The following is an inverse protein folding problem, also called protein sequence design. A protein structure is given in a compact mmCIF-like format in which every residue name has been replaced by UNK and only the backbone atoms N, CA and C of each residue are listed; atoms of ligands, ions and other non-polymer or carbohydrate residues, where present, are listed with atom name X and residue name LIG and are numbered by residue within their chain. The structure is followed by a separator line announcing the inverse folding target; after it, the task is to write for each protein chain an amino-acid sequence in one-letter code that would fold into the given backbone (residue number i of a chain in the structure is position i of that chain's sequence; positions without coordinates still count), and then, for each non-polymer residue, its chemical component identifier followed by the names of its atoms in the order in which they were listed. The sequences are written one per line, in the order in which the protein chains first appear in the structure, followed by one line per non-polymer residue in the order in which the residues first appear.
data_IF_052730760452
#
_entry.id   IF_052730760452
#
_cell.length_a   1.000
_cell.length_b   1.000
_cell.length_c   1.000
_cell.angle_alpha   90.00
_cell.angle_beta   90.00
_cell.angle_gamma   90.00
#
_symmetry.space_group_name_H-M   'P 1'
#
loop_
_entity.id
_entity.type
_entity.pdbx_description
1 polymer ?
#
# COMPACT_ATOMS: atom_id res chain seq x y z
N UNK A 1 16.66 0.55 22.56
CA UNK A 1 16.98 1.04 21.93
C UNK A 1 16.78 2.89 21.64
N UNK A 2 17.64 3.91 22.57
CA UNK A 2 16.64 5.23 22.10
C UNK A 2 16.69 5.94 20.67
N UNK A 3 15.41 6.51 20.88
CA UNK A 3 15.18 6.95 19.60
C UNK A 3 15.43 8.08 19.49
N UNK A 4 16.99 8.32 19.18
CA UNK A 4 17.46 9.15 18.64
C UNK A 4 16.90 9.95 17.11
N UNK A 5 16.23 10.44 16.98
CA UNK A 5 15.20 11.11 15.98
C UNK A 5 16.59 11.41 15.22
N UNK A 6 17.10 11.39 14.57
CA UNK A 6 18.67 11.99 13.68
C UNK A 6 17.76 12.19 12.32
N UNK A 7 17.73 13.91 12.37
CA UNK A 7 16.69 14.48 10.99
C UNK A 7 17.63 13.92 9.81
N UNK A 8 18.59 13.52 9.55
CA UNK A 8 19.38 12.86 8.20
C UNK A 8 18.91 11.50 8.37
N UNK A 9 17.90 10.80 9.10
CA UNK A 9 18.49 8.96 9.16
C UNK A 9 16.87 8.46 9.13
N UNK A 10 16.01 9.80 8.98
CA UNK A 10 14.64 9.18 8.49
C UNK A 10 14.21 8.71 7.58
N UNK A 11 14.62 8.58 6.21
CA UNK A 11 14.43 8.13 5.25
C UNK A 11 15.21 6.65 5.25
N UNK A 12 16.06 6.33 6.56
CA UNK A 12 16.20 4.79 6.34
C UNK A 12 14.99 4.30 7.67
N UNK A 13 14.35 4.83 8.44
CA UNK A 13 13.28 4.51 8.82
C UNK A 13 12.55 3.35 8.19
N UNK A 14 12.35 2.11 8.25
CA UNK A 14 11.09 1.57 7.66
C UNK A 14 9.66 1.73 8.24
N UNK A 15 9.59 2.60 9.10
CA UNK A 15 8.17 2.51 9.73
C UNK A 15 7.78 3.75 9.18
N UNK A 16 9.08 5.26 8.85
CA UNK A 16 8.09 5.76 7.79
C UNK A 16 7.99 5.78 5.91
N UNK A 17 9.19 4.36 5.66
CA UNK A 17 8.88 3.91 4.22
C UNK A 17 7.42 3.42 4.32
N UNK A 18 7.18 2.02 5.35
CA UNK A 18 5.87 1.91 5.23
C UNK A 18 4.82 2.21 4.96
N UNK A 19 4.34 3.95 6.21
CA UNK A 19 3.70 4.61 5.91
C UNK A 19 3.97 5.83 4.36
N UNK A 20 4.86 6.43 3.92
CA UNK A 20 4.88 7.13 2.89
C UNK A 20 4.61 6.75 1.59
N UNK A 21 5.48 5.42 1.14
CA UNK A 21 5.70 5.25 -0.24
C UNK A 21 4.66 4.59 -0.61
N UNK A 22 4.01 3.61 -0.22
CA UNK A 22 2.44 3.74 -0.84
C UNK A 22 1.73 4.52 -1.30
N UNK A 23 1.62 5.80 -0.17
CA UNK A 23 0.74 6.59 -0.84
C UNK A 23 1.63 7.41 -1.41
N UNK A 24 2.55 7.69 -1.64
CA UNK A 24 3.48 8.90 -2.63
C UNK A 24 2.97 7.69 -3.79
N UNK A 25 3.72 6.71 -3.94
CA UNK A 25 3.41 5.90 -5.13
C UNK A 25 2.08 5.89 -6.02
N UNK A 26 0.60 5.87 -4.79
CA UNK A 26 -0.77 6.47 -5.52
C UNK A 26 -0.79 8.30 -5.75
N UNK A 27 -0.03 9.07 -5.17
CA UNK A 27 -0.19 10.41 -5.75
C UNK A 27 0.51 10.45 -6.90
N UNK A 28 1.66 10.29 -6.74
CA UNK A 28 2.47 10.28 -8.49
C UNK A 28 1.91 9.72 -9.55
N UNK A 29 1.11 8.14 -9.32
CA UNK A 29 0.37 8.08 -10.51
C UNK A 29 -0.47 8.76 -10.61
N UNK A 30 -1.57 9.42 -9.96
CA UNK A 30 -2.58 10.09 -10.40
C UNK A 30 -2.04 11.39 -10.96
N UNK A 31 -1.42 11.85 -10.93
CA UNK A 31 -0.20 13.02 -11.03
C UNK A 31 -0.31 12.54 -12.67
N UNK A 32 -0.18 11.61 -13.34
CA UNK A 32 -0.12 11.29 -14.79
C UNK A 32 -1.18 11.42 -15.37
N UNK A 33 -2.18 10.80 -14.52
CA UNK A 33 -3.61 10.99 -15.36
C UNK A 33 -3.89 9.24 -15.66
N UNK A 34 -4.26 9.48 -16.99
CA UNK A 34 -4.64 8.36 -17.84
C UNK A 34 -3.10 7.46 -17.62
N UNK A 35 -1.93 7.79 -17.84
CA UNK A 35 -1.27 7.02 -17.50
C UNK A 35 -0.85 6.70 -16.26
N UNK A 36 -1.36 6.92 -14.81
CA UNK A 36 -1.75 6.54 -14.00
C UNK A 36 -2.29 5.21 -13.57
N UNK A 37 -3.00 4.61 -15.02
CA UNK A 37 -3.08 3.15 -14.78
C UNK A 37 -2.11 2.36 -14.74
N UNK A 38 -1.22 2.87 -15.65
CA UNK A 38 0.04 1.55 -15.85
C UNK A 38 1.32 2.33 -14.87
N UNK A 39 1.44 3.41 -14.52
CA UNK A 39 2.43 4.01 -13.58
C UNK A 39 2.03 2.95 -12.20
N UNK A 40 0.81 3.04 -11.73
CA UNK A 40 0.72 2.36 -10.10
C UNK A 40 0.88 1.25 -9.60
N UNK A 41 1.02 0.35 -10.43
CA UNK A 41 1.59 -0.81 -10.47
C UNK A 41 2.98 -0.97 -10.44
N UNK A 42 3.61 -0.17 -10.94
CA UNK A 42 5.23 -0.04 -11.12
C UNK A 42 5.98 0.50 -10.08
N UNK A 43 5.31 2.12 -9.40
CA UNK A 43 5.60 2.62 -8.64
C UNK A 43 5.31 1.92 -6.85
N UNK A 44 4.27 1.75 -7.41
CA UNK A 44 3.99 0.44 -5.91
C UNK A 44 5.11 -0.57 -5.49
N UNK A 45 5.02 -1.42 -6.53
CA UNK A 45 6.35 -2.23 -6.61
C UNK A 45 7.68 -1.65 -6.25
N UNK A 46 7.81 -0.19 -6.97
CA UNK A 46 9.05 0.24 -6.59
C UNK A 46 9.03 0.84 -5.32
N UNK A 47 8.12 1.14 -4.34
CA UNK A 47 7.98 1.34 -3.23
C UNK A 47 8.34 0.79 -2.26
N UNK A 48 7.92 -0.78 -2.35
CA UNK A 48 7.68 -2.00 -1.52
C UNK A 48 9.58 -2.72 -2.11
N UNK A 49 10.02 -2.50 -2.94
CA UNK A 49 11.40 -3.00 -3.31
C UNK A 49 12.38 -2.00 -2.28
N UNK A 50 11.62 -0.52 -2.30
CA UNK A 50 12.43 0.23 -1.32
C UNK A 50 12.28 -0.11 0.24
N UNK A 51 11.51 -1.00 0.47
CA UNK A 51 11.41 -1.24 1.83
C UNK A 51 11.73 -2.19 1.89
N UNK A 52 11.70 -3.08 1.34
CA UNK A 52 12.91 -4.52 0.96
C UNK A 52 14.25 -3.99 1.54
N UNK A 53 14.61 -3.20 0.43
CA UNK A 53 16.29 -3.07 0.37
C UNK A 53 16.62 -2.53 1.59
N UNK A 54 15.99 -2.23 2.47
CA UNK A 54 16.73 -1.69 3.79
C UNK A 54 16.69 -2.54 4.73
N UNK A 55 14.82 -3.06 4.67
CA UNK A 55 14.99 -4.36 5.82
C UNK A 55 16.10 -5.51 6.35
N UNK A 56 16.09 -5.40 7.26
CA UNK A 56 17.84 -6.62 7.87
C UNK A 56 17.75 -7.93 7.50
N UNK A 57 16.40 -8.54 7.80
CA UNK A 57 16.01 -9.86 7.12
C UNK A 57 15.99 -10.32 5.53
N UNK A 58 15.96 -9.35 4.77
CA UNK A 58 16.57 -9.23 2.93
C UNK A 58 17.62 -9.55 3.07
N UNK A 59 17.99 -10.41 1.83
CA UNK A 59 19.31 -10.73 0.93
C UNK A 59 19.11 -10.66 -0.26
N UNK A 60 17.96 -10.61 -1.24
CA UNK A 60 17.38 -10.39 -2.65
C UNK A 60 16.45 -9.47 -2.76
N UNK A 61 16.48 -8.47 -2.24
CA UNK A 61 15.05 -6.96 -2.40
C UNK A 61 14.90 -6.96 -4.40
N UNK A 62 15.98 -7.05 -5.09
CA UNK A 62 15.03 -7.53 -6.59
C UNK A 62 14.47 -8.45 -6.98
N UNK A 63 14.35 -9.61 -6.55
CA UNK A 63 13.60 -10.65 -7.02
C UNK A 63 11.74 -10.01 -6.13
N UNK A 64 11.80 -8.92 -5.84
CA UNK A 64 10.49 -8.59 -5.52
C UNK A 64 9.77 -8.02 -6.55
N UNK A 65 10.88 -7.23 -8.24
CA UNK A 65 10.05 -7.41 -9.11
C UNK A 65 9.36 -8.52 -10.47
N UNK A 66 9.15 -9.66 -9.59
CA UNK A 66 8.83 -10.98 -9.90
C UNK A 66 7.39 -10.70 -9.30
N UNK A 67 6.93 -9.47 -8.48
CA UNK A 67 5.50 -9.56 -8.25
C UNK A 67 4.47 -8.51 -9.22
N UNK A 68 5.28 -7.63 -9.88
CA UNK A 68 5.08 -7.11 -11.22
C UNK A 68 3.68 -7.53 -11.89
N UNK A 69 3.96 -8.48 -12.60
CA UNK A 69 2.79 -9.07 -13.05
C UNK A 69 1.80 -9.42 -12.32
N UNK A 70 1.55 -9.63 -11.40
CA UNK A 70 0.51 -10.35 -10.14
C UNK A 70 0.19 -8.69 -9.91
N UNK A 71 0.87 -7.96 -9.55
CA UNK A 71 0.33 -6.88 -9.07
C UNK A 71 -0.18 -5.24 -10.35
N UNK A 72 0.07 -5.70 -11.45
CA UNK A 72 -0.53 -5.25 -12.79
C UNK A 72 -1.79 -5.79 -12.97
N UNK A 73 -1.64 -7.23 -13.13
CA UNK A 73 -2.77 -7.92 -13.15
C UNK A 73 -4.15 -7.48 -12.37
N UNK A 74 -4.28 -7.73 -11.04
CA UNK A 74 -4.99 -6.70 -9.94
C UNK A 74 -5.54 -5.83 -10.27
N UNK A 75 -4.42 -4.72 -10.35
CA UNK A 75 -4.63 -3.29 -11.25
C UNK A 75 -5.22 -3.44 -12.09
N UNK A 76 -5.40 -3.85 -13.60
CA UNK A 76 -6.01 -3.61 -14.43
C UNK A 76 -7.33 -4.09 -14.27
N UNK A 77 -7.65 -5.25 -13.80
CA UNK A 77 -8.49 -5.72 -13.58
C UNK A 77 -9.91 -5.70 -12.63
N UNK A 78 -9.54 -4.59 -11.37
CA UNK A 78 -10.31 -4.51 -10.46
C UNK A 78 -9.86 -3.16 -9.78
N UNK A 79 -8.84 -2.34 -10.32
CA UNK A 79 -8.33 -1.14 -10.27
C UNK A 79 -9.17 0.13 -11.02
N UNK A 80 -8.80 0.96 -11.66
CA UNK A 80 -9.75 2.28 -11.90
C UNK A 80 -10.69 2.26 -12.87
N UNK A 81 -10.72 1.30 -13.60
CA UNK A 81 -11.75 0.66 -15.14
C UNK A 81 -12.94 0.02 -14.15
N UNK A 82 -13.08 -0.82 -13.00
CA UNK A 82 -14.08 -0.78 -12.12
C UNK A 82 -14.65 0.08 -11.27
N UNK A 83 -13.68 1.05 -10.95
CA UNK A 83 -13.97 2.27 -9.75
C UNK A 83 -14.74 3.08 -10.15
N UNK A 84 -14.89 3.58 -11.76
CA UNK A 84 -15.39 4.65 -12.12
C UNK A 84 -16.99 4.41 -12.58
N UNK A 85 -17.07 3.15 -12.93
CA UNK A 85 -18.53 2.47 -13.59
C UNK A 85 -19.52 2.10 -12.08
N UNK A 86 -19.29 1.52 -10.73
CA UNK A 86 -20.02 1.42 -9.92
C UNK A 86 -20.10 1.73 -8.79
N UNK A 87 -20.97 1.58 -7.90
CA UNK A 87 -21.15 2.75 -6.53
C UNK A 87 -20.15 1.30 -5.56
N UNK A 88 -19.92 0.54 -5.50
CA UNK A 88 -18.98 -0.07 -5.14
C UNK A 88 -17.43 -0.45 -5.38
N UNK A 89 -17.18 -0.02 -6.61
CA UNK A 89 -16.35 -0.02 -7.00
C UNK A 89 -14.93 0.19 -6.30
N UNK A 90 -14.90 1.41 -5.50
CA UNK A 90 -13.59 1.73 -5.00
C UNK A 90 -13.30 0.57 -4.06
N UNK A 91 -14.25 0.30 -3.30
CA UNK A 91 -14.24 -0.99 -1.94
C UNK A 91 -13.61 -2.62 -2.48
N UNK A 92 -14.05 -2.70 -3.55
CA UNK A 92 -14.06 -4.04 -4.45
C UNK A 92 -12.29 -4.05 -4.99
N UNK A 93 -12.16 -2.64 -5.69
CA UNK A 93 -10.64 -2.32 -6.15
C UNK A 93 -9.71 -2.40 -4.97
N UNK A 94 -10.03 -1.71 -3.92
CA UNK A 94 -9.44 -1.77 -2.59
C UNK A 94 -8.87 -3.37 -1.91
N UNK A 95 -9.83 -4.01 -1.75
CA UNK A 95 -10.01 -5.12 -1.66
C UNK A 95 -9.10 -6.29 -2.49
N UNK A 96 -9.37 -5.69 -3.62
CA UNK A 96 -8.54 -6.57 -4.41
C UNK A 96 -7.13 -6.16 -4.65
N UNK A 97 -6.90 -5.35 -4.63
CA UNK A 97 -5.08 -4.58 -3.96
C UNK A 97 -4.66 -5.77 -2.46
N UNK A 98 -5.47 -5.09 -1.61
CA UNK A 98 -4.86 -5.45 -0.34
C UNK A 98 -4.78 -7.14 -1.11
N UNK A 99 -5.84 -8.03 -0.90
CA UNK A 99 -5.49 -9.14 -1.58
C UNK A 99 -4.56 -9.94 -2.28
N UNK A 100 -4.34 -8.69 -3.70
CA UNK A 100 -3.34 -9.20 -4.13
C UNK A 100 -1.77 -8.83 -3.56
N UNK A 101 -1.70 -7.97 -2.56
CA UNK A 101 -0.95 -7.37 -2.18
C UNK A 101 -0.45 -9.15 -1.06
N UNK A 102 -1.16 -9.73 -0.88
CA UNK A 102 -1.22 -10.57 0.63
C UNK A 102 -0.48 -12.01 -0.43
N UNK A 103 -1.35 -11.86 -1.77
CA UNK A 103 -0.67 -13.34 -2.66
C UNK A 103 0.77 -12.93 -3.10
N UNK A 104 1.22 -11.66 -3.52
CA UNK A 104 2.61 -10.84 -3.60
C UNK A 104 3.52 -11.55 -2.41
N UNK A 105 2.98 -11.79 -1.11
CA UNK A 105 3.65 -11.84 0.31
C UNK A 105 4.36 -13.55 0.08
N UNK A 106 3.84 -13.79 -0.68
CA UNK A 106 4.24 -15.41 -0.80
C UNK A 106 5.50 -15.39 -1.66
N UNK A 107 5.75 -14.52 -2.07
CA UNK A 107 7.16 -14.69 -2.82
C UNK A 107 8.36 -13.91 -1.73
N UNK A 108 7.99 -13.20 -0.72
CA UNK A 108 8.83 -12.93 1.31
C UNK A 108 9.78 -14.06 1.19
N UNK A 109 9.43 -15.14 1.22
CA UNK A 109 10.02 -16.42 1.31
C UNK A 109 11.32 -16.38 0.25
N UNK A 110 11.39 -15.99 -1.11
CA UNK A 110 12.18 -16.15 -2.40
C UNK A 110 13.31 -14.74 -1.48
N UNK A 111 12.92 -13.82 -1.20
CA UNK A 111 13.67 -12.81 -0.80
C UNK A 111 14.70 -12.58 0.48
N UNK A 112 14.30 -13.53 1.61
CA UNK A 112 14.50 -13.33 2.97
C UNK A 112 15.86 -14.20 3.53
N UNK A 113 16.81 -13.88 4.29
CA UNK A 113 17.70 -14.47 5.03
C UNK A 113 16.76 -15.90 5.16
N UNK A 114 17.83 -17.11 4.90
CA UNK A 114 17.69 -18.60 6.28
C UNK A 114 17.08 -17.92 7.87
N UNK A 115 16.09 -18.82 7.94
CA UNK A 115 15.78 -18.56 9.54
C UNK A 115 15.35 -17.33 10.32
N UNK A 116 15.04 -16.03 9.08
CA UNK A 116 14.16 -14.83 9.42
C UNK A 116 12.83 -15.02 8.77
N UNK A 117 11.53 -16.00 9.42
CA UNK A 117 10.50 -16.10 8.55
C UNK A 117 9.50 -14.85 9.61
N UNK A 118 9.93 -13.87 10.34
CA UNK A 118 9.09 -13.15 11.04
C UNK A 118 8.87 -11.84 10.07
N UNK A 119 9.68 -11.91 9.16
CA UNK A 119 9.65 -10.81 8.17
C UNK A 119 7.99 -11.17 7.53
N UNK A 120 8.20 -12.20 6.92
CA UNK A 120 6.34 -12.58 6.13
C UNK A 120 4.96 -12.75 7.17
N UNK A 121 5.79 -13.27 8.51
CA UNK A 121 4.38 -12.91 9.11
C UNK A 121 4.19 -11.32 9.65
N UNK A 122 5.30 -10.63 10.21
CA UNK A 122 5.03 -9.07 9.96
C UNK A 122 3.99 -8.13 9.02
N UNK A 123 4.77 -8.66 7.70
CA UNK A 123 4.19 -8.39 6.59
C UNK A 123 2.84 -8.65 6.03
N UNK A 124 2.33 -9.73 6.57
CA UNK A 124 1.31 -10.27 6.13
C UNK A 124 0.53 -9.61 7.52
N UNK A 125 0.67 -9.26 9.02
CA UNK A 125 -0.15 -8.82 9.34
C UNK A 125 -0.35 -7.36 8.88
N UNK A 126 0.71 -6.69 8.80
CA UNK A 126 1.03 -5.61 8.25
C UNK A 126 0.39 -4.93 7.75
N UNK A 127 -0.13 -5.92 6.02
CA UNK A 127 -1.19 -5.84 4.81
C UNK A 127 -2.53 -5.92 5.67
N UNK A 128 -2.78 -7.53 6.25
CA UNK A 128 -4.13 -7.46 6.78
C UNK A 128 -5.11 -6.00 7.90
N UNK A 129 -4.32 -5.80 8.56
CA UNK A 129 -4.11 -4.54 9.75
C UNK A 129 -4.74 -2.96 8.39
N UNK A 130 -3.51 -2.93 7.70
CA UNK A 130 -3.89 -1.76 7.04
C UNK A 130 -5.38 -1.90 6.22
N UNK A 131 -5.34 -3.02 5.31
CA UNK A 131 -6.97 -3.32 4.88
C UNK A 131 -8.09 -3.21 5.72
N UNK A 132 -7.55 -3.72 6.87
CA UNK A 132 -9.11 -3.79 7.86
C UNK A 132 -8.89 -2.22 7.96
N UNK A 133 -8.76 -1.53 8.51
CA UNK A 133 -7.96 -0.04 8.96
C UNK A 133 -8.66 1.31 8.06
N UNK A 134 -8.30 0.70 6.78
CA UNK A 134 -8.38 1.44 5.56
C UNK A 134 -9.96 1.18 5.45
N UNK A 135 -10.11 0.01 5.08
CA UNK A 135 -12.01 -0.34 4.90
C UNK A 135 -12.81 0.76 5.89
N UNK A 136 -12.31 0.29 7.27
CA UNK A 136 -13.53 1.00 8.05
C UNK A 136 -13.51 2.57 8.24
N UNK A 137 -12.11 2.79 8.01
CA UNK A 137 -12.22 4.39 7.52
C UNK A 137 -13.13 4.85 6.53
N UNK A 138 -13.04 3.77 5.55
CA UNK A 138 -13.47 4.61 3.79
C UNK A 138 -14.99 4.48 4.49
N UNK A 139 -15.25 3.41 5.08
CA UNK A 139 -16.93 2.79 5.40
C UNK A 139 -17.60 3.86 6.31
N UNK A 140 -16.84 4.48 7.43
CA UNK A 140 -17.06 5.68 8.28
C UNK A 140 -17.46 7.21 7.27
N UNK A 141 -16.09 7.14 6.37
CA UNK A 141 -16.17 8.43 5.69
C UNK A 141 -17.22 8.77 5.03
N UNK A 142 -17.74 7.22 4.30
CA UNK A 142 -18.76 7.38 3.18
C UNK A 142 -20.15 7.34 3.71
N UNK A 143 -20.46 6.66 5.15
CA UNK A 143 -21.55 6.37 5.84
C UNK A 143 -21.57 7.68 6.33
N UNK A 144 -20.81 8.74 7.14
CA UNK A 144 -21.09 9.90 7.39
C UNK A 144 -21.10 11.39 6.10
N UNK A 145 -20.94 10.75 5.21
CA UNK A 145 -21.18 11.51 4.42
C UNK A 145 -22.47 11.55 3.25
N UNK A 146 -23.38 10.38 3.60
CA UNK A 146 -24.50 10.40 3.09
C UNK A 146 -24.57 10.06 1.88
N UNK A 147 -25.93 9.81 1.15
CA UNK A 147 -26.24 9.56 0.05
C UNK A 147 -25.71 11.35 -0.90
N UNK A 148 -25.09 12.18 -0.74
CA UNK A 148 -24.17 13.21 -1.69
C UNK A 148 -23.00 12.93 -2.05
N UNK A 149 -22.57 11.87 -1.61
CA UNK A 149 -21.25 11.07 -1.43
C UNK A 149 -21.22 10.97 -3.52
N UNK A 150 -20.93 11.47 -4.27
CA UNK A 150 -20.76 11.08 -5.84
C UNK A 150 -19.63 11.14 -5.58
N UNK A 151 -18.96 9.80 -6.02
CA UNK A 151 -17.65 9.31 -6.72
C UNK A 151 -17.03 9.81 -7.46
N UNK A 152 -17.60 10.73 -8.57
CA UNK A 152 -17.19 11.09 -9.60
C UNK A 152 -16.99 13.05 -9.18
N UNK A 153 -17.30 13.40 -8.15
CA UNK A 153 -17.00 15.16 -8.17
C UNK A 153 -16.22 15.10 -6.50
N UNK A 154 -15.12 15.55 -6.82
CA UNK A 154 -13.99 16.83 -6.47
C UNK A 154 -12.83 16.40 -5.30
N UNK A 155 -11.85 16.89 -5.38
CA UNK A 155 -10.42 17.57 -4.90
C UNK A 155 -10.72 16.71 -3.80
N UNK A 156 -11.78 16.87 -2.91
CA UNK A 156 -11.61 16.07 -1.42
C UNK A 156 -11.34 14.27 -1.54
N UNK A 157 -11.54 13.44 -2.97
CA UNK A 157 -11.12 12.47 -2.93
C UNK A 157 -9.56 12.18 -2.85
N UNK A 158 -8.91 12.92 -3.81
CA UNK A 158 -7.43 12.94 -4.05
C UNK A 158 -6.63 13.54 -2.23
N UNK A 159 -7.38 13.90 -1.29
CA UNK A 159 -7.65 14.44 -0.36
C UNK A 159 -7.49 12.93 0.70
N UNK A 160 -9.21 12.39 0.91
CA UNK A 160 -9.30 11.67 1.83
C UNK A 160 -8.72 10.37 1.56
N UNK A 161 -8.99 9.83 0.50
CA UNK A 161 -7.82 8.29 0.21
C UNK A 161 -6.18 8.21 0.45
N UNK A 162 -5.71 9.31 -0.18
CA UNK A 162 -4.27 9.59 0.77
C UNK A 162 -4.15 9.32 2.56
N UNK A 163 -5.18 10.58 2.68
CA UNK A 163 -5.04 10.36 4.23
C UNK A 163 -5.39 9.40 4.97
N UNK A 164 -6.51 8.27 4.65
CA UNK A 164 -6.99 7.18 4.75
C UNK A 164 -5.90 5.97 5.12
N UNK A 165 -4.96 6.05 3.87
CA UNK A 165 -4.15 5.32 3.81
C UNK A 165 -2.81 5.53 4.64
N UNK A 166 -2.25 7.00 4.58
CA UNK A 166 -1.66 7.43 5.85
C UNK A 166 -1.89 6.47 7.26
N UNK A 167 -3.53 6.83 7.79
CA UNK A 167 -3.65 6.39 9.01
C UNK A 167 -3.67 5.35 8.83
N UNK A 168 -3.78 4.24 7.97
CA UNK A 168 -4.00 2.86 7.94
C UNK A 168 -2.37 1.86 7.91
N UNK A 169 -1.86 2.75 7.51
CA UNK A 169 -0.18 2.27 7.29
C UNK A 169 0.32 2.89 8.76
N UNK A 170 0.05 4.21 9.45
CA UNK A 170 0.28 4.25 10.31
C UNK A 170 0.61 3.38 11.74
N UNK A 171 -0.96 2.87 11.61
CA UNK A 171 -1.48 1.45 12.63
C UNK A 171 -0.65 0.98 12.27
N UNK A 172 -0.67 0.10 11.54
CA UNK A 172 0.14 -1.16 10.89
C UNK A 172 1.87 -1.02 11.04
N UNK A 173 2.67 0.29 10.89
CA UNK A 173 3.74 0.38 10.82
C UNK A 173 4.50 -0.18 12.39
N UNK A 174 3.53 0.31 13.46
CA UNK A 174 4.10 -0.75 14.75
C UNK A 174 4.36 -1.99 14.86
N UNK A 175 3.69 -3.01 14.08
CA UNK A 175 4.35 -4.21 13.39
C UNK A 175 5.50 -4.40 13.18
N UNK A 176 5.37 -3.67 12.55
CA UNK A 176 6.70 -3.37 11.05
C UNK A 176 8.00 -3.00 11.84
N UNK A 177 8.02 -2.56 13.03
CA UNK A 177 9.04 -1.87 13.98
C UNK A 177 9.60 -3.31 14.96
N UNK A 178 8.72 -4.51 15.23
CA UNK A 178 9.14 -5.05 16.42
C UNK A 178 9.81 -6.38 15.26
#
# INVERSE_FOLDING_TARGET
MENNLNSYEWHNNLSFRWIALPVLAHVFSWMTGICGIFLFPILVTVAQYLIFKIHPAVSRPGFWFATLPITFYVWVKWGPFMTYSHPNGILQGITAYYAGQLINALFIPLIIKPGRPELLLNWLVCTAVTAAVWLGLFWLTTGWLGNQYNPASGLLQYVIYPVIALIANSVSSLILSK
#
